data_IF_079687350791
#
_entry.id   IF_079687350791
#
_cell.length_a   1.000
_cell.length_b   1.000
_cell.length_c   1.000
_cell.angle_alpha   90.00
_cell.angle_beta   90.00
_cell.angle_gamma   90.00
#
_symmetry.space_group_name_H-M   'P 1'
#
loop_
_entity.id
_entity.type
_entity.pdbx_description
1 polymer ?
#
# COMPACT_ATOMS: atom_id res chain seq x y z
N UNK A 1 -26.87 19.32 15.55
CA UNK A 1 -25.83 19.26 16.87
C UNK A 1 -25.66 18.03 17.49
N UNK A 2 -27.09 16.93 16.99
CA UNK A 2 -26.44 15.44 17.52
C UNK A 2 -26.14 14.72 16.46
N UNK A 3 -26.36 14.74 15.23
CA UNK A 3 -25.05 13.99 14.26
C UNK A 3 -24.09 14.40 14.41
N UNK A 4 -23.75 15.59 13.88
CA UNK A 4 -21.98 16.13 14.34
C UNK A 4 -21.34 15.02 15.85
N UNK A 5 -21.98 15.47 17.16
CA UNK A 5 -21.57 14.86 17.84
C UNK A 5 -21.55 13.05 18.20
N UNK A 6 -22.24 12.84 17.19
CA UNK A 6 -21.92 11.53 17.12
C UNK A 6 -20.97 10.79 16.44
N UNK A 7 -21.01 11.67 14.97
CA UNK A 7 -19.81 11.78 14.20
C UNK A 7 -18.36 11.35 14.55
N UNK A 8 -18.71 12.52 15.38
CA UNK A 8 -17.11 13.20 16.59
C UNK A 8 -16.72 11.83 17.40
N UNK A 9 -17.56 11.34 17.70
CA UNK A 9 -17.15 10.61 18.41
C UNK A 9 -16.92 9.04 17.78
N UNK A 10 -17.53 8.19 16.48
CA UNK A 10 -17.06 7.56 16.37
C UNK A 10 -15.51 7.98 15.68
N UNK A 11 -15.37 8.98 14.42
CA UNK A 11 -13.78 9.16 14.42
C UNK A 11 -13.36 9.57 15.36
N UNK A 12 -13.60 9.76 16.53
CA UNK A 12 -12.92 9.95 17.84
C UNK A 12 -12.08 8.08 18.18
N UNK A 13 -13.55 7.26 18.43
CA UNK A 13 -13.78 6.26 18.79
C UNK A 13 -12.64 5.19 17.35
N UNK A 14 -12.69 5.63 16.49
CA UNK A 14 -11.80 5.07 14.98
C UNK A 14 -10.48 5.51 15.57
N UNK A 15 -10.14 6.63 15.92
CA UNK A 15 -8.62 7.13 16.04
C UNK A 15 -8.04 6.71 17.09
N UNK A 16 -8.66 6.27 18.65
CA UNK A 16 -8.54 5.31 19.78
C UNK A 16 -8.42 4.03 19.39
N UNK A 17 -9.07 3.11 18.34
CA UNK A 17 -9.35 1.89 17.96
C UNK A 17 -7.63 1.33 17.47
N UNK A 18 -7.10 2.58 16.04
CA UNK A 18 -6.12 2.54 15.48
C UNK A 18 -4.90 2.87 16.70
N UNK A 19 -5.01 3.70 17.72
CA UNK A 19 -4.08 3.77 18.52
C UNK A 19 -3.80 2.19 19.08
N UNK A 20 -4.32 1.45 19.58
CA UNK A 20 -4.49 -0.26 20.54
C UNK A 20 -3.99 -0.93 18.82
N UNK A 21 -4.04 -0.65 18.55
CA UNK A 21 -3.76 -2.24 16.92
C UNK A 21 -2.23 -1.93 16.05
N UNK A 22 -1.59 -0.45 16.85
CA UNK A 22 -0.06 -0.06 16.10
C UNK A 22 0.93 -1.05 16.96
N UNK A 23 -0.07 -1.82 17.35
CA UNK A 23 1.08 -3.37 17.69
C UNK A 23 1.30 -4.72 17.32
N UNK A 24 0.12 -4.59 15.99
CA UNK A 24 0.43 -5.79 14.89
C UNK A 24 0.96 -5.50 13.95
N UNK A 25 1.80 -6.67 13.58
CA UNK A 25 2.35 -6.42 12.43
C UNK A 25 1.74 -6.73 11.55
N UNK A 26 1.43 -5.56 10.22
CA UNK A 26 -0.18 -4.76 9.72
C UNK A 26 -0.19 -6.04 8.32
N UNK A 27 0.87 -6.84 8.47
CA UNK A 27 0.65 -7.61 6.52
C UNK A 27 1.03 -9.46 7.20
N UNK A 28 2.02 -9.98 8.20
CA UNK A 28 1.88 -11.59 7.62
C UNK A 28 2.07 -12.33 6.69
N UNK A 29 3.01 -11.15 5.96
CA UNK A 29 3.30 -11.63 4.13
C UNK A 29 4.97 -12.20 4.90
N UNK A 30 5.63 -13.33 4.54
CA UNK A 30 6.61 -13.46 4.33
C UNK A 30 7.63 -12.98 3.34
N UNK A 31 7.07 -12.46 2.00
CA UNK A 31 7.14 -11.68 1.04
C UNK A 31 7.49 -10.17 1.57
N UNK A 32 7.33 -9.86 2.81
CA UNK A 32 7.51 -8.63 3.28
C UNK A 32 8.74 -8.50 4.06
N UNK A 33 9.36 -9.55 4.00
CA UNK A 33 10.87 -9.83 4.01
C UNK A 33 12.04 -9.12 2.78
N UNK A 34 11.52 -8.78 1.77
CA UNK A 34 12.16 -8.89 0.38
C UNK A 34 12.15 -7.00 0.36
N UNK A 35 12.89 -6.33 -0.21
CA UNK A 35 13.09 -5.08 -0.85
C UNK A 35 12.52 -3.90 0.56
N UNK A 36 11.31 -2.69 -0.15
CA UNK A 36 10.98 -2.17 1.20
C UNK A 36 9.74 -2.66 1.78
N UNK A 37 9.88 -4.11 1.62
CA UNK A 37 8.25 -4.78 2.44
C UNK A 37 7.19 -5.19 0.74
N UNK A 38 5.85 -5.62 1.85
CA UNK A 38 5.03 -5.16 0.86
C UNK A 38 4.01 -4.06 0.48
N UNK A 39 4.06 -3.55 -0.94
CA UNK A 39 3.65 -2.32 -1.13
C UNK A 39 2.34 -2.35 -0.94
N UNK A 40 1.70 -1.36 -0.42
CA UNK A 40 0.38 -1.38 -0.65
C UNK A 40 -0.57 -0.56 -1.47
N UNK A 41 -1.62 -1.34 -1.30
CA UNK A 41 -2.63 -0.41 -2.53
C UNK A 41 -3.13 1.56 -1.66
N UNK A 42 -2.73 2.12 -2.52
CA UNK A 42 -2.77 3.75 -2.37
C UNK A 42 -4.61 3.92 -2.63
N UNK A 43 -5.15 3.37 -2.54
CA UNK A 43 -6.55 3.67 -3.01
C UNK A 43 -7.00 3.94 -2.08
N UNK A 44 -8.20 4.44 -2.71
CA UNK A 44 -9.37 5.18 -1.11
C UNK A 44 -10.48 4.69 -1.28
N UNK A 45 -11.13 4.70 -0.55
CA UNK A 45 -12.89 4.38 -0.13
C UNK A 45 -13.89 4.44 -1.85
N UNK A 46 -12.92 5.34 -2.89
CA UNK A 46 -14.44 5.36 -4.24
C UNK A 46 -13.84 4.68 -4.87
N UNK A 47 -12.47 4.27 -5.40
CA UNK A 47 -11.95 3.46 -6.40
C UNK A 47 -10.97 2.21 -5.67
N UNK A 48 -11.17 2.05 -4.46
CA UNK A 48 -10.31 1.19 -4.39
C UNK A 48 -11.47 -0.41 -4.57
N UNK A 49 -12.82 -0.21 -4.18
CA UNK A 49 -13.93 -1.68 -4.79
C UNK A 49 -13.99 -1.73 -6.56
N UNK A 50 -13.06 -0.78 -7.03
CA UNK A 50 -12.76 -0.23 -8.71
C UNK A 50 -11.63 -1.22 -9.29
N UNK A 51 -10.93 -1.87 -8.00
CA UNK A 51 -9.03 -2.16 -8.69
C UNK A 51 -8.38 -1.10 -8.45
N UNK A 52 -8.32 -0.34 -7.96
CA UNK A 52 -7.49 0.81 -7.83
C UNK A 52 -7.75 2.14 -8.81
N UNK A 53 -8.48 1.79 -9.63
CA UNK A 53 -8.61 2.68 -10.87
C UNK A 53 -8.47 4.31 -10.35
N UNK A 54 -7.66 4.86 -10.84
CA UNK A 54 -7.55 6.47 -10.68
C UNK A 54 -7.26 7.47 -11.85
N UNK A 55 -6.12 6.98 -12.59
CA UNK A 55 -5.83 7.72 -13.67
C UNK A 55 -7.08 8.98 -14.34
N UNK A 56 -7.63 8.30 -14.73
CA UNK A 56 -9.01 8.73 -15.46
C UNK A 56 -10.24 9.30 -14.96
N UNK A 57 -10.15 8.91 -13.38
CA UNK A 57 -11.22 9.20 -12.63
C UNK A 57 -11.02 11.00 -12.15
N UNK A 58 -12.32 11.72 -12.90
CA UNK A 58 -12.34 12.95 -12.02
C UNK A 58 -13.80 13.60 -11.86
N UNK A 59 -13.74 13.74 -10.56
CA UNK A 59 -14.69 13.55 -9.96
C UNK A 59 -15.62 14.67 -8.33
N UNK A 60 -15.90 15.97 -8.24
CA UNK A 60 -16.01 16.72 -7.48
C UNK A 60 -16.13 16.50 -6.34
N UNK A 61 -16.41 15.15 -5.87
CA UNK A 61 -17.16 14.46 -4.25
C UNK A 61 -16.34 13.89 -4.27
N UNK A 62 -14.90 13.48 -4.82
CA UNK A 62 -13.76 12.41 -4.29
C UNK A 62 -12.82 13.16 -4.25
N UNK A 63 -11.58 12.56 -3.70
CA UNK A 63 -10.00 13.08 -2.87
C UNK A 63 -9.24 11.75 -4.33
N UNK A 64 -8.79 11.86 -4.72
CA UNK A 64 -8.25 10.89 -5.79
C UNK A 64 -6.59 11.85 -5.53
N UNK A 65 -6.11 11.10 -4.44
CA UNK A 65 -4.47 11.12 -3.87
C UNK A 65 -3.56 10.83 -5.78
N UNK A 66 -3.91 9.39 -5.93
CA UNK A 66 -3.40 8.76 -7.22
C UNK A 66 -2.83 9.69 -8.30
N UNK A 67 -3.70 10.96 -8.32
CA UNK A 67 -3.89 11.67 -9.90
C UNK A 67 -4.12 13.30 -9.01
N UNK A 68 -2.79 14.25 -8.85
CA UNK A 68 -3.32 15.00 -8.65
C UNK A 68 -4.03 16.52 -9.19
N UNK A 69 -3.97 16.22 -10.20
CA UNK A 69 -4.91 17.19 -11.03
C UNK A 69 -5.93 16.77 -10.89
N UNK A 70 -7.54 15.74 -10.46
CA UNK A 70 -8.27 15.41 -10.13
C UNK A 70 -8.67 16.21 -8.84
N UNK A 71 -7.59 17.09 -7.99
CA UNK A 71 -8.23 18.02 -7.25
C UNK A 71 -9.20 19.13 -7.87
N UNK A 72 -8.49 19.65 -8.63
CA UNK A 72 -9.12 20.94 -9.82
C UNK A 72 -10.63 20.78 -10.04
N UNK A 73 -11.26 19.47 -10.11
CA UNK A 73 -12.23 19.12 -9.87
C UNK A 73 -13.17 19.53 -9.32
N UNK A 74 -13.10 19.53 -7.68
CA UNK A 74 -13.74 19.36 -6.31
C UNK A 74 -14.39 20.21 -6.98
N UNK A 75 -15.54 20.01 -6.14
CA UNK A 75 -16.90 20.76 -5.89
C UNK A 75 -17.29 22.19 -5.23
N UNK A 76 -17.65 23.42 -5.89
CA UNK A 76 -17.68 24.32 -4.81
C UNK A 76 -17.66 23.95 -3.08
N UNK A 77 -17.48 24.97 -2.34
CA UNK A 77 -17.98 24.91 -1.17
C UNK A 77 -17.94 23.23 -0.01
N UNK A 78 -17.79 22.50 -0.94
CA UNK A 78 -17.14 21.25 -0.44
C UNK A 78 -15.71 21.23 0.33
N UNK A 79 -16.13 20.30 1.40
CA UNK A 79 -14.75 20.05 2.02
C UNK A 79 -14.95 18.47 2.67
N UNK A 80 -14.05 17.97 1.56
CA UNK A 80 -14.39 16.31 1.50
C UNK A 80 -13.43 15.50 2.59
N UNK A 81 -13.35 14.58 3.50
CA UNK A 81 -12.94 13.86 4.42
C UNK A 81 -12.99 12.38 4.29
N UNK A 82 -12.08 11.58 4.16
CA UNK A 82 -12.04 10.26 3.48
C UNK A 82 -11.34 9.68 4.34
N UNK A 83 -11.48 8.63 5.32
CA UNK A 83 -10.68 7.31 6.08
C UNK A 83 -10.91 6.17 5.85
N UNK A 84 -10.53 5.23 5.49
CA UNK A 84 -10.74 4.00 5.81
C UNK A 84 -9.78 2.98 6.51
N UNK A 85 -10.15 1.85 6.70
CA UNK A 85 -9.53 0.58 7.51
C UNK A 85 -10.05 -0.90 6.84
N UNK A 86 -9.22 -1.64 6.68
CA UNK A 86 -8.63 -2.77 6.28
C UNK A 86 -8.74 -3.53 7.35
N UNK A 87 -10.10 -4.90 7.26
CA UNK A 87 -9.32 -6.14 8.21
C UNK A 87 -9.27 -7.45 7.32
N UNK A 88 -8.07 -7.85 7.42
CA UNK A 88 -7.50 -8.46 6.41
C UNK A 88 -7.45 -10.24 7.26
N UNK A 89 -7.99 -11.66 6.20
CA UNK A 89 -7.96 -12.75 6.87
C UNK A 89 -6.90 -13.19 6.00
N UNK A 90 -5.67 -13.47 6.03
CA UNK A 90 -4.86 -14.47 4.96
C UNK A 90 -4.48 -16.42 5.30
N UNK A 91 -4.48 -16.51 4.43
CA UNK A 91 -4.07 -18.16 4.51
C UNK A 91 -2.69 -18.45 3.79
N UNK A 92 -1.78 -18.84 4.25
CA UNK A 92 -0.19 -19.00 3.59
C UNK A 92 -0.32 -20.32 3.41
N UNK A 93 0.24 -20.76 2.52
CA UNK A 93 0.27 -22.47 1.72
C UNK A 93 1.69 -22.34 1.40
N UNK A 94 2.48 -23.75 2.01
CA UNK A 94 4.27 -23.83 1.35
C UNK A 94 4.29 -24.56 1.64
N UNK A 95 5.17 -25.76 1.41
CA UNK A 95 6.05 -27.11 1.43
C UNK A 95 4.96 -28.13 3.12
N UNK A 96 3.60 -27.84 2.64
CA UNK A 96 3.24 -28.73 3.54
C UNK A 96 2.69 -28.19 4.35
N UNK A 97 3.14 -27.18 4.68
CA UNK A 97 2.76 -26.07 6.56
C UNK A 97 1.43 -25.26 4.92
N UNK A 98 0.15 -24.59 6.64
CA UNK A 98 -0.76 -24.02 6.06
C UNK A 98 -0.76 -23.16 7.03
N UNK A 99 -0.52 -21.80 7.56
CA UNK A 99 -0.62 -21.11 8.64
C UNK A 99 -2.07 -19.91 7.62
N UNK A 100 -2.93 -19.74 9.50
CA UNK A 100 -3.99 -18.36 9.11
C UNK A 100 -3.26 -16.93 9.62
N UNK A 101 -3.46 -15.95 9.34
CA UNK A 101 -3.53 -14.39 10.00
C UNK A 101 -4.23 -13.71 9.96
N UNK A 102 -4.53 -13.19 10.98
CA UNK A 102 -5.67 -11.65 10.64
C UNK A 102 -4.94 -10.72 11.23
N UNK A 103 -5.27 -9.51 10.27
CA UNK A 103 -4.66 -8.14 10.67
C UNK A 103 -5.93 -7.42 10.46
N UNK A 104 -5.52 -5.78 11.20
CA UNK A 104 -6.36 -4.68 11.13
C UNK A 104 -5.44 -3.63 10.78
N UNK A 105 -6.05 -2.97 9.48
CA UNK A 105 -4.30 -1.66 9.35
C UNK A 105 -5.76 -0.49 9.07
N UNK A 106 -5.40 0.74 9.46
CA UNK A 106 -5.63 1.87 8.64
C UNK A 106 -4.89 1.97 7.47
N UNK A 107 -5.90 2.21 6.32
CA UNK A 107 -5.32 2.39 4.97
C UNK A 107 -5.06 3.79 3.89
N UNK A 108 -5.92 4.60 4.57
CA UNK A 108 -5.87 6.04 4.47
C UNK A 108 -6.60 7.00 5.38
N UNK A 109 -6.18 8.21 5.20
CA UNK A 109 -7.02 9.31 6.37
C UNK A 109 -6.68 10.48 5.31
N UNK A 110 -7.69 10.59 4.09
CA UNK A 110 -7.97 12.18 3.21
C UNK A 110 -8.75 13.07 3.70
N UNK A 111 -7.82 14.69 2.65
CA UNK A 111 -8.94 15.28 2.98
C UNK A 111 -8.77 16.04 1.91
N UNK A 112 -9.70 16.90 1.10
CA UNK A 112 -9.81 17.82 -0.10
C UNK A 112 -10.62 18.45 0.45
N UNK A 113 -10.39 19.97 -0.55
CA UNK A 113 -11.19 21.10 -0.62
C UNK A 113 -10.85 22.03 -1.82
N UNK A 114 -11.90 22.86 -2.08
CA UNK A 114 -12.00 23.89 -3.26
C UNK A 114 -11.52 25.58 -3.24
N UNK A 115 -10.54 25.78 -3.35
CA UNK A 115 -9.76 27.28 -3.03
C UNK A 115 -10.79 28.56 -3.76
N UNK A 116 -10.64 28.00 -4.95
CA UNK A 116 -10.71 28.76 -6.47
C UNK A 116 -11.41 27.97 -7.18
N UNK A 117 -12.32 28.30 -7.85
CA UNK A 117 -12.87 27.82 -9.26
C UNK A 117 -11.42 27.27 -10.41
N UNK A 118 -11.73 25.52 -10.42
CA UNK A 118 -10.46 25.06 -11.25
C UNK A 118 -9.09 24.90 -10.42
N UNK A 119 -9.17 25.29 -9.13
CA UNK A 119 -8.06 24.89 -8.17
C UNK A 119 -8.33 24.47 -6.55
N UNK A 120 -7.82 23.15 -6.76
CA UNK A 120 -7.89 22.05 -5.52
C UNK A 120 -7.21 21.62 -4.70
N UNK A 121 -7.30 21.80 -3.61
CA UNK A 121 -5.86 21.01 -2.49
C UNK A 121 -6.52 19.66 -2.13
N UNK A 122 -5.32 18.87 -2.37
CA UNK A 122 -5.75 17.42 -0.91
C UNK A 122 -4.44 17.44 -0.13
N UNK A 123 -4.62 16.88 1.19
CA UNK A 123 -3.79 16.20 2.16
C UNK A 123 -4.49 14.89 2.15
N UNK A 124 -3.25 13.92 2.83
CA UNK A 124 -3.84 12.66 3.54
C UNK A 124 -1.96 12.16 4.09
N UNK A 125 -2.72 11.03 4.81
CA UNK A 125 -1.91 10.23 5.65
C UNK A 125 -2.08 8.53 4.43
N UNK A 126 -0.88 7.83 4.04
CA UNK A 126 -1.33 6.88 3.68
C UNK A 126 0.17 5.72 3.97
N UNK A 127 -0.05 4.58 3.98
CA UNK A 127 1.00 3.74 4.52
C UNK A 127 1.33 3.21 3.36
N UNK A 128 2.54 3.07 2.75
CA UNK A 128 3.17 3.38 1.43
C UNK A 128 4.10 1.66 1.23
N UNK A 129 4.25 1.18 2.41
CA UNK A 129 4.59 -0.60 2.47
C UNK A 129 4.41 -0.87 3.98
N UNK A 130 4.48 -1.98 4.12
CA UNK A 130 4.50 -2.57 5.37
C UNK A 130 5.45 -3.90 5.31
N UNK A 131 6.31 -4.40 6.50
CA UNK A 131 6.91 -4.87 6.91
C UNK A 131 6.84 -5.86 7.76
N UNK A 132 6.26 -6.89 8.12
CA UNK A 132 5.54 -7.51 9.00
C UNK A 132 5.30 -9.05 8.96
N UNK A 133 6.61 -9.81 9.46
CA UNK A 133 6.27 -11.60 9.35
C UNK A 133 7.19 -11.85 10.84
N UNK A 134 6.51 -13.38 10.84
CA UNK A 134 7.12 -14.02 11.93
C UNK A 134 7.29 -15.59 11.41
N UNK A 135 8.11 -15.99 11.12
CA UNK A 135 8.06 -17.61 11.12
C UNK A 135 9.25 -18.21 11.04
N UNK A 136 9.84 -19.55 10.96
CA UNK A 136 10.34 -20.37 11.34
C UNK A 136 11.02 -21.22 10.56
N UNK A 137 11.86 -21.71 10.09
CA UNK A 137 12.26 -22.97 8.74
C UNK A 137 13.41 -23.65 9.60
N UNK A 138 13.19 -25.42 9.49
CA UNK A 138 13.95 -26.45 9.81
C UNK A 138 14.83 -26.88 8.96
N UNK A 139 16.10 -26.93 8.77
CA UNK A 139 16.77 -27.51 7.18
C UNK A 139 17.64 -28.37 8.50
N UNK A 140 17.78 -29.57 7.47
CA UNK A 140 18.84 -30.61 7.90
C UNK A 140 20.06 -29.97 7.36
N UNK A 141 21.42 -29.60 7.79
CA UNK A 141 22.44 -29.29 7.41
C UNK A 141 23.61 -30.18 7.06
N UNK A 142 23.50 -31.58 7.96
CA UNK A 142 24.62 -32.77 7.93
C UNK A 142 24.79 -33.95 9.26
N UNK A 143 25.52 -34.81 9.32
CA UNK A 143 25.52 -35.39 10.11
C UNK A 143 27.53 -34.93 10.99
N UNK A 144 26.66 -35.28 12.45
CA UNK A 144 28.05 -34.85 13.37
C UNK A 144 29.41 -35.91 12.89
N UNK A 145 30.43 -35.05 12.24
CA UNK A 145 31.63 -36.73 12.53
C UNK A 145 31.60 -37.05 13.81
N UNK A 146 31.08 -36.88 14.95
CA UNK A 146 31.35 -37.16 16.11
C UNK A 146 30.84 -38.26 16.19
N UNK A 147 29.72 -37.74 16.63
CA UNK A 147 28.76 -38.36 17.01
C UNK A 147 27.33 -39.26 16.24
N UNK A 148 27.55 -39.75 14.83
CA UNK A 148 26.72 -39.82 13.73
C UNK A 148 25.24 -39.28 14.12
N UNK A 149 24.77 -38.37 14.47
CA UNK A 149 23.87 -37.41 14.92
C UNK A 149 23.53 -36.32 13.92
N UNK A 150 22.26 -36.53 13.08
CA UNK A 150 21.87 -35.18 12.64
C UNK A 150 21.82 -34.14 13.24
N UNK A 151 22.82 -32.99 12.68
CA UNK A 151 22.57 -31.71 12.57
C UNK A 151 21.12 -31.03 12.04
N UNK A 152 20.61 -30.74 12.37
CA UNK A 152 19.44 -29.48 12.22
C UNK A 152 19.77 -27.45 12.64
N UNK A 153 19.09 -27.28 11.80
CA UNK A 153 19.44 -25.65 12.04
C UNK A 153 17.91 -25.01 12.30
N UNK A 154 17.53 -24.18 12.82
CA UNK A 154 16.13 -23.52 13.09
C UNK A 154 16.42 -22.28 12.88
N UNK A 155 15.91 -21.68 11.47
CA UNK A 155 16.57 -20.12 11.71
C UNK A 155 14.54 -19.73 11.85
N UNK A 156 14.82 -18.64 12.66
CA UNK A 156 13.95 -17.74 13.07
C UNK A 156 13.76 -16.16 12.17
N UNK A 157 13.05 -16.02 11.43
CA UNK A 157 12.69 -14.95 10.69
C UNK A 157 11.91 -13.57 11.35
N UNK A 158 12.12 -12.51 11.88
CA UNK A 158 11.16 -11.72 12.32
C UNK A 158 11.91 -10.19 11.75
N UNK A 159 10.36 -9.74 10.77
CA UNK A 159 10.67 -8.35 10.45
C UNK A 159 9.28 -7.66 11.40
N UNK A 160 9.69 -6.28 10.99
CA UNK A 160 8.44 -4.85 12.03
C UNK A 160 8.92 -3.68 11.00
N UNK A 161 8.12 -2.61 10.37
CA UNK A 161 7.85 -1.62 10.11
C UNK A 161 7.46 -1.75 8.50
N UNK A 162 7.97 -0.55 7.81
CA UNK A 162 7.53 -0.27 6.70
C UNK A 162 7.24 1.27 6.56
N UNK A 163 6.87 2.21 5.53
CA UNK A 163 6.87 3.44 4.77
C UNK A 163 5.28 3.39 5.35
N UNK A 164 5.71 5.56 5.69
CA UNK A 164 4.18 5.71 5.85
C UNK A 164 4.18 7.30 5.03
N UNK A 165 3.26 7.62 4.32
CA UNK A 165 3.53 8.82 3.54
C UNK A 165 2.36 10.04 3.87
N UNK A 166 2.75 11.22 4.50
CA UNK A 166 1.75 12.31 4.99
C UNK A 166 1.97 13.04 3.21
N UNK A 167 1.21 13.73 2.43
CA UNK A 167 1.31 14.11 1.42
C UNK A 167 0.52 15.56 1.42
N UNK A 168 1.02 16.75 0.95
CA UNK A 168 -0.39 17.55 0.41
C UNK A 168 0.02 17.93 -1.18
N UNK A 169 -1.23 18.18 -1.50
CA UNK A 169 -1.17 18.35 -3.22
C UNK A 169 -2.03 19.57 -3.34
N UNK A 170 -1.82 19.74 -4.91
CA UNK A 170 -2.57 20.94 -5.52
C UNK A 170 -2.96 20.12 -6.57
N UNK A 171 -4.19 20.62 -7.42
CA UNK A 171 -4.31 20.13 -8.84
C UNK A 171 -4.86 21.78 -9.40
N UNK A 172 -4.57 22.19 -10.61
CA UNK A 172 -5.38 23.41 -10.67
C UNK A 172 -5.87 23.28 -12.61
N UNK A 173 -6.82 23.48 -12.50
CA UNK A 173 -7.15 23.80 -13.94
C UNK A 173 -6.55 25.33 -14.78
N UNK A 174 -5.74 25.50 -16.19
CA UNK A 174 -5.69 26.43 -16.33
C UNK A 174 -6.11 26.66 -17.63
N UNK A 175 -6.63 26.05 -18.10
CA UNK A 175 -7.13 25.96 -19.57
C UNK A 175 -8.40 25.07 -19.47
N UNK A 176 -9.81 25.25 -20.45
CA UNK A 176 -10.81 24.33 -20.71
C UNK A 176 -10.55 22.93 -20.67
N UNK A 177 -10.20 22.11 -20.18
CA UNK A 177 -10.52 20.85 -19.95
C UNK A 177 -9.35 20.24 -19.54
N UNK A 178 -7.58 21.03 -19.57
CA UNK A 178 -6.44 20.47 -18.99
C UNK A 178 -6.56 20.62 -17.07
N UNK A 179 -6.74 19.54 -17.39
CA UNK A 179 -6.38 19.96 -15.44
C UNK A 179 -4.99 19.03 -15.19
N UNK A 180 -3.90 20.02 -14.34
CA UNK A 180 -2.43 19.03 -13.78
C UNK A 180 -2.49 19.92 -12.62
N UNK A 181 -1.55 18.95 -11.76
CA UNK A 181 -1.61 18.95 -10.20
C UNK A 181 -0.02 18.16 -9.77
N UNK A 182 0.41 18.48 -8.70
CA UNK A 182 1.00 17.74 -8.21
C UNK A 182 0.97 17.25 -6.03
N UNK A 183 1.45 16.26 -5.86
CA UNK A 183 1.74 16.25 -4.52
C UNK A 183 3.46 16.23 -4.50
N UNK A 184 3.33 16.51 -3.02
CA UNK A 184 4.78 16.59 -2.49
C UNK A 184 4.11 15.39 -1.12
N UNK A 185 4.95 14.27 -0.80
CA UNK A 185 4.65 13.67 0.57
C UNK A 185 6.19 13.77 1.22
N UNK A 186 5.90 13.47 2.97
CA UNK A 186 7.11 13.16 3.63
C UNK A 186 6.85 11.90 3.62
N UNK A 187 7.91 10.96 3.56
CA UNK A 187 7.76 9.65 3.92
C UNK A 187 8.54 9.45 4.95
N UNK A 188 8.06 8.65 5.72
CA UNK A 188 9.18 8.18 7.23
C UNK A 188 8.85 6.40 7.05
N UNK A 189 9.61 5.49 7.89
CA UNK A 189 9.60 4.42 8.93
C UNK A 189 10.91 3.74 8.95
N UNK A 190 10.06 2.64 9.40
CA UNK A 190 11.01 1.39 10.29
C UNK A 190 11.34 0.64 9.33
N UNK A 191 12.66 0.11 9.21
CA UNK A 191 13.36 -0.91 8.57
C UNK A 191 14.30 -1.46 9.32
N UNK A 192 13.20 -2.77 10.11
CA UNK A 192 13.61 -3.94 10.94
C UNK A 192 13.37 -4.96 10.55
N UNK A 193 14.74 -5.88 10.83
CA UNK A 193 14.65 -7.36 10.45
C UNK A 193 15.99 -8.16 11.15
N UNK A 194 15.19 -9.21 11.61
CA UNK A 194 16.36 -10.15 12.14
C UNK A 194 15.99 -11.80 12.06
N UNK A 195 17.07 -12.15 12.07
CA UNK A 195 17.23 -13.16 11.76
C UNK A 195 18.13 -14.06 12.79
N UNK A 196 17.64 -15.15 13.62
CA UNK A 196 18.36 -16.23 14.44
C UNK A 196 18.15 -17.36 14.23
N UNK A 197 19.75 -17.63 13.95
CA UNK A 197 19.97 -19.36 13.88
C UNK A 197 20.47 -19.93 14.59
N UNK A 198 19.64 -21.17 15.18
CA UNK A 198 20.01 -21.81 16.36
C UNK A 198 20.42 -23.17 15.90
N UNK A 199 21.32 -24.44 16.28
CA UNK A 199 21.81 -25.48 15.40
C UNK A 199 21.31 -26.77 16.98
N UNK A 200 21.07 -27.91 16.36
CA UNK A 200 21.31 -28.60 16.88
C UNK A 200 21.07 -29.91 16.90
N UNK A 201 21.33 -30.55 17.81
CA UNK A 201 22.29 -32.50 17.31
C UNK A 201 21.53 -32.92 18.13
N UNK A 202 20.89 -34.04 17.53
CA UNK A 202 20.03 -35.12 18.24
C UNK A 202 18.70 -34.89 18.71
N UNK A 203 18.08 -33.56 18.15
CA UNK A 203 17.01 -32.69 19.12
C UNK A 203 17.40 -31.87 20.23
N UNK A 204 18.92 -31.77 20.66
CA UNK A 204 18.93 -31.03 21.78
C UNK A 204 19.95 -29.65 21.29
N UNK A 205 19.99 -28.89 21.58
CA UNK A 205 20.83 -27.28 21.35
C UNK A 205 22.31 -27.90 21.15
N UNK A 206 22.79 -27.62 20.54
CA UNK A 206 24.56 -28.09 19.85
C UNK A 206 25.23 -27.66 20.77
N UNK A 207 26.27 -28.42 21.69
CA UNK A 207 27.23 -27.61 22.28
C UNK A 207 28.51 -27.16 21.47
N UNK A 208 28.30 -27.53 20.11
CA UNK A 208 29.52 -27.15 19.21
C UNK A 208 29.36 -26.11 17.99
N UNK A 209 28.44 -25.84 18.20
CA UNK A 209 27.85 -24.96 16.80
C UNK A 209 26.95 -23.91 17.71
N UNK A 210 27.62 -22.76 17.67
CA UNK A 210 26.99 -20.90 18.46
C UNK A 210 26.18 -20.43 17.64
N UNK A 211 24.96 -20.28 18.36
CA UNK A 211 23.62 -19.02 17.75
C UNK A 211 24.68 -18.11 16.62
N UNK A 212 23.77 -17.81 15.74
CA UNK A 212 24.02 -16.84 15.23
C UNK A 212 22.93 -16.15 15.42
N UNK A 213 23.31 -14.37 15.38
CA UNK A 213 22.21 -13.48 14.94
C UNK A 213 22.36 -12.17 14.14
N UNK A 214 21.79 -12.16 13.33
CA UNK A 214 21.56 -10.65 12.29
C UNK A 214 20.32 -9.97 12.51
N UNK A 215 20.99 -9.01 12.95
CA UNK A 215 19.87 -7.44 12.87
C UNK A 215 19.80 -6.24 12.02
N UNK A 216 19.13 -6.00 11.31
CA UNK A 216 19.03 -4.83 10.57
C UNK A 216 18.27 -4.00 11.30
N UNK A 217 18.86 -2.46 11.03
CA UNK A 217 17.82 -1.21 11.46
C UNK A 217 17.95 -0.63 10.73
N UNK A 218 17.00 0.46 9.99
CA UNK A 218 17.22 1.57 9.57
C UNK A 218 15.91 2.60 10.06
N UNK A 219 16.15 3.75 10.06
CA UNK A 219 14.67 4.76 10.20
C UNK A 219 15.10 5.27 9.20
N UNK A 220 14.17 5.31 8.24
CA UNK A 220 14.25 5.54 6.97
C UNK A 220 13.27 7.28 7.08
N UNK A 221 13.97 8.01 6.33
CA UNK A 221 13.31 9.04 5.67
C UNK A 221 13.35 9.76 4.87
N UNK A 222 12.21 10.45 3.82
CA UNK A 222 12.76 10.70 2.23
C UNK A 222 11.29 11.99 1.84
N UNK A 223 11.36 12.11 0.98
CA UNK A 223 9.90 12.56 0.19
C UNK A 223 9.57 12.06 -0.72
N UNK A 224 8.06 12.06 -1.58
CA UNK A 224 7.87 11.39 -3.13
C UNK A 224 7.40 12.83 -3.64
N UNK A 225 7.27 13.04 -4.85
CA UNK A 225 6.91 13.75 -5.61
C UNK A 225 6.16 13.41 -6.86
N UNK A 226 4.52 13.61 -6.65
CA UNK A 226 3.91 13.14 -7.49
C UNK A 226 3.57 14.00 -8.73
N UNK A 227 3.05 14.20 -10.05
CA UNK A 227 3.01 14.96 -10.99
C UNK A 227 2.03 14.54 -11.64
N UNK A 228 0.91 15.11 -11.94
CA UNK A 228 -0.03 14.09 -12.96
C UNK A 228 -1.51 15.42 -13.65
N UNK A 229 -1.49 15.16 -14.90
CA UNK A 229 -2.59 15.36 -15.39
C UNK A 229 -3.50 14.53 -16.20
N UNK A 230 -5.05 15.58 -16.32
CA UNK A 230 -6.07 14.68 -16.52
C UNK A 230 -6.75 15.53 -17.86
N UNK A 231 -7.35 15.30 -18.99
CA UNK A 231 -8.04 15.73 -19.75
C UNK A 231 -9.34 15.08 -20.25
N UNK A 232 -10.64 15.68 -20.12
CA UNK A 232 -11.94 15.27 -19.98
C UNK A 232 -12.64 15.93 -21.24
N UNK A 233 -12.71 14.89 -22.49
CA UNK A 233 -13.45 14.91 -23.10
C UNK A 233 -14.97 14.49 -23.65
N UNK A 234 -15.52 15.50 -24.09
CA UNK A 234 -17.00 14.97 -24.40
C UNK A 234 -17.39 15.01 -25.82
N UNK A 235 -17.23 13.65 -25.65
CA UNK A 235 -17.35 12.95 -27.00
C UNK A 235 -19.50 13.13 -27.14
N UNK A 236 -19.92 13.02 -26.34
CA UNK A 236 -21.41 13.84 -27.09
C UNK A 236 -22.28 14.18 -25.39
N UNK A 237 -23.15 14.66 -25.65
CA UNK A 237 -23.98 14.70 -24.53
C UNK A 237 -24.40 14.09 -22.85
N UNK A 238 -24.18 12.46 -23.29
CA UNK A 238 -24.76 11.09 -22.76
C UNK A 238 -23.17 10.75 -21.88
N UNK A 239 -22.07 11.13 -22.82
CA UNK A 239 -20.60 10.49 -22.94
C UNK A 239 -19.62 11.19 -22.42
N UNK A 240 -18.71 11.53 -21.30
CA UNK A 240 -17.68 11.35 -21.06
C UNK A 240 -16.57 10.78 -21.22
N UNK A 241 -15.11 10.97 -21.74
CA UNK A 241 -13.62 10.20 -21.81
C UNK A 241 -12.73 11.03 -21.17
N UNK A 242 -12.25 10.84 -20.02
CA UNK A 242 -11.08 11.27 -19.54
C UNK A 242 -10.08 10.57 -19.45
N UNK A 243 -8.90 11.25 -19.79
CA UNK A 243 -7.30 10.35 -20.03
C UNK A 243 -7.27 10.78 -19.25
N UNK A 244 -5.94 10.05 -18.36
CA UNK A 244 -4.80 10.94 -17.60
C UNK A 244 -3.77 10.29 -17.31
N UNK A 245 -2.67 10.61 -16.93
CA UNK A 245 -1.25 10.32 -16.35
C UNK A 245 -0.67 11.07 -15.39
N UNK A 246 0.06 10.54 -14.32
CA UNK A 246 0.80 10.45 -13.50
C UNK A 246 1.99 9.81 -13.47
N UNK A 247 3.36 10.67 -12.64
CA UNK A 247 4.50 10.61 -12.80
C UNK A 247 5.36 10.92 -11.68
N UNK A 248 5.08 9.56 -10.89
CA UNK A 248 6.14 9.43 -9.09
C UNK A 248 8.00 9.84 -10.10
N UNK A 249 8.62 10.82 -9.06
CA UNK A 249 9.73 10.74 -9.26
C UNK A 249 10.45 10.34 -7.99
N UNK A 250 11.51 9.19 -8.75
CA UNK A 250 12.78 7.91 -8.31
C UNK A 250 13.67 8.41 -7.77
N UNK A 251 14.45 8.49 -6.42
CA UNK A 251 15.60 9.13 -5.64
C UNK A 251 16.50 8.34 -4.78
N UNK A 252 17.45 8.35 -4.24
CA UNK A 252 18.24 7.79 -3.47
C UNK A 252 17.53 8.05 -2.12
N UNK A 253 17.25 6.97 -1.06
CA UNK A 253 17.13 7.13 0.32
C UNK A 253 18.00 7.48 0.94
N UNK A 254 18.76 8.83 1.85
CA UNK A 254 19.62 9.08 2.17
C UNK A 254 20.36 8.57 3.48
N UNK A 255 19.26 7.59 4.35
CA UNK A 255 19.57 7.09 5.45
C UNK A 255 20.50 5.84 5.68
N UNK A 256 21.14 6.20 7.03
CA UNK A 256 22.19 5.08 6.93
C UNK A 256 21.27 3.72 7.34
N UNK A 257 21.68 2.47 6.99
CA UNK A 257 21.31 1.07 7.69
C UNK A 257 22.50 0.81 8.04
N UNK A 258 22.13 0.00 9.53
CA UNK A 258 22.92 -0.72 10.41
C UNK A 258 22.67 -2.11 10.34
N UNK A 259 23.32 -3.11 9.96
CA UNK A 259 23.76 -4.15 10.34
C UNK A 259 24.32 -5.12 11.78
N UNK A 260 24.09 -5.70 12.62
CA UNK A 260 24.59 -6.36 13.52
C UNK A 260 24.48 -7.84 13.47
N UNK A 261 25.54 -8.20 13.79
CA UNK A 261 25.82 -9.75 14.09
C UNK A 261 26.54 -10.14 15.42
N UNK A 262 25.91 -10.81 15.95
CA UNK A 262 26.47 -11.22 17.13
C UNK A 262 26.07 -12.90 17.10
N UNK A 263 27.19 -13.75 17.83
CA UNK A 263 27.31 -15.43 18.69
C UNK A 263 27.01 -15.15 19.52
N UNK A 264 26.41 -16.64 20.32
CA UNK A 264 26.09 -16.69 21.81
C UNK A 264 27.48 -16.84 23.01
N UNK A 265 28.02 -16.53 22.17
CA UNK A 265 29.57 -16.25 22.94
C UNK A 265 29.86 -14.42 22.90
N UNK A 266 29.37 -13.94 22.00
CA UNK A 266 29.34 -12.33 22.55
C UNK A 266 30.00 -11.75 21.37
N UNK A 267 30.62 -12.32 20.65
CA UNK A 267 31.62 -11.90 19.65
C UNK A 267 30.42 -11.30 18.66
N UNK A 268 30.40 -9.60 18.34
CA UNK A 268 29.71 -8.74 17.92
C UNK A 268 30.47 -7.64 16.81
N UNK A 269 29.60 -8.23 15.51
CA UNK A 269 30.38 -7.11 14.45
C UNK A 269 29.02 -6.30 13.88
N UNK A 270 29.29 -4.82 13.98
CA UNK A 270 28.80 -3.37 13.14
C UNK A 270 29.27 -3.26 11.95
N UNK A 271 28.14 -3.43 10.77
CA UNK A 271 28.29 -2.68 9.71
C UNK A 271 26.97 -1.45 9.14
N UNK A 272 27.67 -0.32 8.54
CA UNK A 272 26.90 0.35 8.51
C UNK A 272 27.09 0.76 6.76
N UNK A 273 25.96 0.94 6.03
CA UNK A 273 26.15 1.47 4.70
C UNK A 273 25.23 2.89 4.79
N UNK A 274 25.24 3.85 3.72
CA UNK A 274 24.38 4.82 3.23
C UNK A 274 23.73 4.90 2.46
N UNK A 275 22.97 5.19 1.99
CA UNK A 275 21.84 5.46 0.62
C UNK A 275 21.76 4.22 -0.10
N UNK A 276 21.68 3.13 0.92
CA UNK A 276 21.29 1.47 0.77
C UNK A 276 19.85 1.40 -0.01
N UNK A 277 19.01 2.58 0.00
CA UNK A 277 17.56 2.45 -0.59
C UNK A 277 17.39 3.28 -1.76
N UNK A 278 16.04 2.83 -2.61
CA UNK A 278 16.27 3.86 -3.73
C UNK A 278 14.47 3.51 -4.01
N UNK A 279 13.78 4.67 -4.02
CA UNK A 279 12.15 5.15 -4.65
C UNK A 279 12.73 5.04 -6.49
N UNK A 280 11.64 3.93 -6.74
CA UNK A 280 11.85 4.40 -8.01
C UNK A 280 11.10 5.29 -8.82
N UNK A 281 11.12 5.35 -10.10
CA UNK A 281 10.06 6.62 -10.96
C UNK A 281 8.90 5.23 -11.50
N UNK A 282 7.98 5.68 -10.77
CA UNK A 282 6.43 4.93 -11.36
C UNK A 282 5.63 5.89 -12.20
N UNK A 283 5.71 5.58 -13.79
CA UNK A 283 4.88 6.35 -14.47
C UNK A 283 3.42 5.33 -14.96
N UNK A 284 2.38 5.69 -14.75
CA UNK A 284 0.84 5.61 -14.52
C UNK A 284 0.17 6.52 -16.10
N UNK A 285 -0.74 5.51 -16.87
CA UNK A 285 -1.63 6.40 -17.66
C UNK A 285 -2.73 5.44 -17.87
N UNK A 286 -4.28 5.85 -17.67
CA UNK A 286 -5.47 5.29 -17.72
C UNK A 286 -6.37 6.04 -18.28
N UNK A 287 -7.87 5.51 -18.72
CA UNK A 287 -9.09 6.29 -19.08
C UNK A 287 -9.73 5.99 -17.83
N UNK A 288 -11.02 6.81 -18.35
CA UNK A 288 -12.28 6.55 -17.33
C UNK A 288 -13.52 7.11 -18.53
N UNK A 289 -14.45 5.94 -18.77
CA UNK A 289 -15.81 6.01 -19.71
C UNK A 289 -16.64 6.62 -19.10
N UNK A 290 -17.22 7.60 -19.03
CA UNK A 290 -18.56 7.92 -18.06
C UNK A 290 -19.79 8.38 -18.82
N UNK A 291 -20.79 7.61 -18.98
CA UNK A 291 -21.72 7.54 -19.12
C UNK A 291 -23.32 8.25 -18.41
N UNK A 292 -24.27 9.22 -19.14
CA UNK A 292 -25.34 9.18 -18.15
C UNK A 292 -25.18 9.37 -16.95
N UNK A 293 -24.14 9.85 -16.39
CA UNK A 293 -23.70 9.87 -14.50
C UNK A 293 -24.14 8.45 -13.98
N UNK A 294 -24.36 7.54 -14.89
CA UNK A 294 -24.75 6.22 -13.85
C UNK A 294 -23.64 5.55 -14.21
N UNK A 295 -22.73 5.05 -15.10
CA UNK A 295 -21.90 4.22 -15.32
C UNK A 295 -20.26 4.88 -15.96
N UNK A 296 -20.08 4.47 -14.92
CA UNK A 296 -18.17 4.65 -14.86
C UNK A 296 -17.52 3.37 -15.45
N UNK A 297 -16.81 3.19 -16.03
CA UNK A 297 -15.59 2.48 -16.72
C UNK A 297 -14.33 2.89 -16.82
N UNK A 298 -13.27 2.66 -16.16
CA UNK A 298 -12.27 2.65 -15.55
C UNK A 298 -11.28 2.07 -16.30
N UNK A 299 -9.99 2.06 -16.71
CA UNK A 299 -8.62 1.11 -16.68
C UNK A 299 -7.35 1.83 -16.58
N UNK A 300 -6.64 1.39 -15.82
CA UNK A 300 -5.21 2.12 -15.50
C UNK A 300 -4.22 0.64 -15.59
N UNK A 301 -2.44 1.08 -16.13
CA UNK A 301 -1.93 0.83 -16.46
C UNK A 301 -0.55 1.47 -15.69
N UNK A 302 0.19 1.19 -14.94
CA UNK A 302 1.12 1.66 -14.04
C UNK A 302 2.68 0.79 -14.20
N UNK A 303 3.41 1.52 -14.40
CA UNK A 303 5.33 0.99 -14.82
C UNK A 303 5.93 1.64 -13.42
N UNK A 304 5.74 0.48 -12.63
CA UNK A 304 7.20 1.46 -11.57
C UNK A 304 8.49 0.46 -12.14
N UNK A 305 9.58 1.36 -11.86
CA UNK A 305 10.91 1.38 -12.48
C UNK A 305 11.60 0.92 -11.84
N UNK A 306 11.28 -0.24 -10.37
CA UNK A 306 12.34 -0.53 -9.75
C UNK A 306 13.97 -1.39 -10.10
N UNK A 307 13.80 -2.10 -11.27
CA UNK A 307 15.16 -2.20 -11.80
C UNK A 307 16.48 -1.42 -11.73
N UNK A 308 17.30 -1.92 -11.55
CA UNK A 308 18.62 -1.08 -10.99
C UNK A 308 18.35 0.16 -9.65
N UNK A 309 17.06 -0.48 -8.98
CA UNK A 309 17.07 0.54 -7.20
C UNK A 309 17.73 -0.28 -6.63
N UNK A 310 18.39 0.68 -5.38
CA UNK A 310 19.26 -0.30 -4.39
C UNK A 310 18.89 -0.82 -3.47
N UNK A 311 19.13 -1.57 -2.61
CA UNK A 311 18.77 -2.48 -1.39
C UNK A 311 19.89 -3.12 -0.71
N UNK A 312 20.27 -2.84 0.51
CA UNK A 312 21.27 -3.39 0.93
C UNK A 312 21.19 -4.77 1.02
N UNK A 313 22.48 -5.69 0.70
CA UNK A 313 22.35 -7.21 1.36
C UNK A 313 23.77 -7.52 1.85
N UNK A 314 23.73 -8.53 2.38
CA UNK A 314 24.39 -8.80 3.88
C UNK A 314 25.61 -9.97 2.68
N UNK A 315 27.02 -9.37 2.81
CA UNK A 315 27.90 -9.96 2.09
C UNK A 315 28.94 -10.81 3.83
N UNK A 316 28.14 -11.88 4.00
CA UNK A 316 28.95 -12.91 4.56
C UNK A 316 29.89 -13.92 4.00
N UNK A 317 31.07 -13.64 4.26
CA UNK A 317 32.17 -14.01 3.41
C UNK A 317 33.10 -14.69 4.78
N UNK A 318 34.20 -15.42 4.12
CA UNK A 318 35.12 -16.25 5.55
C UNK A 318 36.13 -14.77 6.05
N UNK A 319 36.19 -14.07 5.49
CA UNK A 319 37.28 -12.80 5.60
C UNK A 319 36.28 -11.35 5.34
N UNK A 320 35.03 -11.55 5.25
CA UNK A 320 34.08 -10.21 5.18
C UNK A 320 32.80 -9.93 5.53
N UNK A 321 32.30 -9.64 6.56
CA UNK A 321 30.93 -8.73 7.01
C UNK A 321 30.72 -7.55 6.62
N UNK A 322 29.82 -7.15 5.99
CA UNK A 322 29.89 -5.91 5.39
C UNK A 322 28.75 -5.78 4.66
N UNK A 323 28.07 -4.47 4.85
CA UNK A 323 26.89 -4.80 3.89
C UNK A 323 27.29 -4.28 2.26
N UNK A 324 26.84 -4.87 1.52
CA UNK A 324 26.94 -4.71 0.16
C UNK A 324 25.57 -3.96 -0.30
N UNK A 325 25.62 -2.59 -1.16
CA UNK A 325 24.24 -2.14 -1.76
C UNK A 325 24.63 -2.92 -3.26
N UNK A 326 23.20 -3.76 -3.74
CA UNK A 326 23.05 -4.58 -4.53
C UNK A 326 22.10 -3.49 -5.55
N UNK A 327 22.07 -3.96 -6.64
CA UNK A 327 20.94 -2.85 -7.48
C UNK A 327 20.80 -4.15 -8.16
N UNK A 328 20.74 -5.45 -8.22
CA UNK A 328 20.14 -6.07 -9.05
C UNK A 328 18.64 -7.40 -8.27
N UNK A 329 18.58 -6.63 -7.61
CA UNK A 329 17.53 -7.93 -6.37
C UNK A 329 16.18 -7.02 -6.95
N UNK A 330 15.94 -6.41 -7.66
CA UNK A 330 14.78 -6.07 -8.17
C UNK A 330 14.40 -6.30 -9.36
N UNK A 331 12.87 -6.07 -10.13
CA UNK A 331 11.89 -6.25 -10.98
C UNK A 331 11.44 -5.09 -11.21
N UNK A 332 11.44 -4.65 -12.91
CA UNK A 332 10.23 -3.91 -12.69
C UNK A 332 8.85 -4.52 -12.68
N UNK A 333 8.02 -3.75 -12.16
CA UNK A 333 6.54 -3.77 -11.69
C UNK A 333 5.54 -3.54 -12.85
N UNK A 334 4.79 -4.03 -13.07
CA UNK A 334 4.07 -3.65 -13.95
C UNK A 334 2.42 -3.70 -13.13
N UNK A 335 1.81 -3.01 -12.95
CA UNK A 335 0.45 -2.68 -12.63
C UNK A 335 -0.73 -2.67 -13.34
N UNK A 336 -1.49 -3.24 -13.81
CA UNK A 336 -2.86 -3.16 -14.69
C UNK A 336 -4.34 -3.30 -13.64
N UNK A 337 -5.04 -2.09 -13.86
CA UNK A 337 -6.00 -2.39 -12.72
C UNK A 337 -7.31 -2.18 -14.21
N UNK A 338 -8.36 -2.36 -13.50
CA UNK A 338 -10.01 -1.99 -14.53
C UNK A 338 -10.98 -2.46 -13.62
N UNK A 339 -12.34 -1.38 -13.72
CA UNK A 339 -12.87 -1.75 -12.81
C UNK A 339 -14.43 -0.35 -13.46
N UNK A 340 -15.38 -0.81 -12.83
CA UNK A 340 -16.47 -0.59 -13.04
C UNK A 340 -17.54 0.38 -11.83
N UNK A 341 -18.14 1.34 -11.96
CA UNK A 341 -19.08 2.02 -11.18
C UNK A 341 -20.35 2.06 -11.41
N UNK A 342 -21.39 1.61 -10.84
CA UNK A 342 -23.16 1.69 -11.73
C UNK A 342 -23.77 2.53 -10.18
N UNK A 343 -24.61 3.87 -10.96
CA UNK A 343 -25.61 4.11 -9.85
C UNK A 343 -26.71 4.15 -10.80
N UNK A 344 -27.91 3.69 -10.04
CA UNK A 344 -29.34 4.02 -10.74
C UNK A 344 -29.83 5.33 -11.16
N UNK A 345 -29.90 5.76 -10.00
CA UNK A 345 -30.81 7.47 -10.22
C UNK A 345 -29.66 8.12 -9.11
N UNK A 346 -28.80 9.20 -9.28
CA UNK A 346 -28.30 10.05 -8.59
C UNK A 346 -29.15 10.91 -7.60
N UNK A 347 -30.25 11.79 -8.34
CA UNK A 347 -31.57 11.97 -7.97
C UNK A 347 -32.69 11.36 -7.20
N UNK A 348 -32.26 10.31 -7.43
CA UNK A 348 -33.84 9.39 -6.94
C UNK A 348 -33.96 8.97 -5.10
N UNK A 349 -34.75 8.11 -4.95
CA UNK A 349 -34.67 7.55 -3.72
C UNK A 349 -33.57 6.31 -2.95
N UNK A 350 -33.31 6.68 -2.07
CA UNK A 350 -32.05 6.13 -1.06
C UNK A 350 -31.58 4.51 -1.77
N UNK A 351 -32.94 3.91 -2.16
CA UNK A 351 -31.62 2.55 -2.78
C UNK A 351 -31.43 2.99 -4.16
N UNK A 352 -31.95 3.52 -5.09
CA UNK A 352 -31.77 3.98 -6.30
C UNK A 352 -29.93 4.90 -6.54
N UNK A 353 -29.81 5.69 -5.22
CA UNK A 353 -28.52 6.38 -5.13
C UNK A 353 -27.28 5.25 -3.93
N UNK A 354 -27.40 3.70 -4.24
CA UNK A 354 -26.13 3.26 -3.78
C UNK A 354 -25.48 3.12 -4.98
N UNK A 355 -24.09 3.20 -5.17
CA UNK A 355 -23.33 2.83 -5.69
C UNK A 355 -22.62 1.42 -5.54
N UNK A 356 -22.95 0.85 -7.07
CA UNK A 356 -22.24 -0.40 -6.47
C UNK A 356 -21.21 -0.41 -7.73
N UNK A 357 -20.04 -1.15 -7.21
CA UNK A 357 -18.36 -1.29 -7.60
C UNK A 357 -17.72 -2.79 -8.12
N UNK A 358 -17.38 -2.59 -8.92
CA UNK A 358 -16.55 -3.91 -9.61
C UNK A 358 -15.20 -3.70 -9.87
N UNK A 359 -13.94 -3.93 -9.48
CA UNK A 359 -12.73 -4.28 -9.94
C UNK A 359 -11.64 -5.01 -10.07
N UNK A 360 -10.60 -5.48 -10.93
CA UNK A 360 -9.88 -6.19 -10.69
C UNK A 360 -8.44 -5.77 -10.86
N UNK A 361 -7.63 -6.17 -10.65
CA UNK A 361 -5.82 -5.67 -10.77
C UNK A 361 -5.01 -7.02 -10.89
N UNK A 362 -4.25 -7.05 -11.55
CA UNK A 362 -2.69 -7.47 -11.83
C UNK A 362 -1.63 -7.00 -11.47
N UNK A 363 -0.66 -7.26 -10.83
CA UNK A 363 1.01 -6.94 -10.65
C UNK A 363 1.40 -7.68 -10.68
N UNK A 364 2.70 -7.23 -11.52
CA UNK A 364 4.13 -8.43 -11.43
C UNK A 364 4.57 -8.39 -10.34
N UNK A 365 5.60 -9.40 -9.70
CA UNK A 365 6.65 -8.67 -8.65
C UNK A 365 7.52 -7.62 -8.86
N UNK A 366 7.51 -6.83 -8.16
CA UNK A 366 8.88 -5.68 -8.05
C UNK A 366 10.18 -6.59 -7.77
N UNK A 367 10.17 -7.67 -6.95
CA UNK A 367 11.99 -8.30 -6.06
C UNK A 367 11.87 -9.55 -6.96
N UNK A 368 13.30 -10.06 -6.27
CA UNK A 368 13.60 -11.17 -6.50
C UNK A 368 13.23 -12.23 -5.42
N UNK A 369 13.73 -13.18 -5.37
CA UNK A 369 13.85 -14.01 -3.98
C UNK A 369 14.92 -15.13 -4.49
N UNK A 370 15.96 -15.22 -3.61
CA UNK A 370 16.91 -16.09 -3.90
C UNK A 370 17.56 -16.27 -6.20
N UNK A 371 17.24 -14.91 -6.50
CA UNK A 371 17.70 -15.08 -7.76
C UNK A 371 16.38 -15.55 -8.70
N UNK A 372 15.21 -15.83 -8.33
CA UNK A 372 14.20 -15.87 -9.56
C UNK A 372 13.01 -14.87 -8.96
N UNK A 373 11.89 -14.86 -9.73
CA UNK A 373 10.86 -13.80 -9.10
C UNK A 373 10.29 -14.20 -8.91
N UNK A 374 9.76 -13.22 -7.73
CA UNK A 374 9.03 -12.98 -6.77
C UNK A 374 7.33 -12.99 -7.39
N UNK A 375 6.59 -13.27 -6.41
CA UNK A 375 4.85 -13.96 -6.62
C UNK A 375 4.37 -12.52 -7.56
N UNK A 376 3.65 -13.38 -8.45
CA UNK A 376 2.43 -12.56 -8.69
C UNK A 376 1.24 -12.07 -8.05
N UNK A 377 0.33 -10.99 -8.23
CA UNK A 377 -0.43 -10.30 -7.53
C UNK A 377 -1.79 -10.13 -8.61
N UNK A 378 -3.10 -10.99 -7.79
CA UNK A 378 -3.99 -11.25 -8.79
C UNK A 378 -5.02 -10.61 -7.70
N UNK A 379 -5.61 -9.61 -7.88
CA UNK A 379 -7.24 -9.05 -7.11
C UNK A 379 -8.45 -8.67 -7.89
N UNK A 380 -9.35 -9.87 -7.27
CA UNK A 380 -10.81 -9.27 -7.53
C UNK A 380 -11.68 -8.54 -6.23
N UNK A 381 -12.36 -7.62 -6.95
CA UNK A 381 -12.86 -6.64 -5.84
C UNK A 381 -14.64 -6.82 -6.07
N UNK A 382 -15.14 -6.33 -5.29
CA UNK A 382 -16.54 -5.97 -5.43
C UNK A 382 -16.87 -5.14 -3.79
N UNK A 383 -17.78 -4.10 -4.34
CA UNK A 383 -17.93 -3.22 -3.26
C UNK A 383 -19.38 -2.18 -3.44
N UNK A 384 -19.87 -1.66 -2.37
CA UNK A 384 -20.95 -0.65 -2.44
C UNK A 384 -20.61 0.84 -1.80
N UNK A 385 -21.11 1.81 -2.12
CA UNK A 385 -20.91 3.09 -1.35
C UNK A 385 -22.64 3.64 -0.79
N UNK A 386 -23.05 3.33 0.16
CA UNK A 386 -24.12 3.99 0.66
C UNK A 386 -24.31 5.48 1.13
N UNK A 387 -25.02 5.76 0.70
CA UNK A 387 -25.50 7.37 1.06
C UNK A 387 -26.07 7.38 2.74
N UNK A 388 -25.23 8.18 3.17
CA UNK A 388 -25.42 8.81 4.59
C UNK A 388 -27.10 9.08 4.79
N UNK A 389 -27.27 9.92 3.91
CA UNK A 389 -28.68 11.07 4.41
C UNK A 389 -29.16 11.34 2.59
N UNK A 390 -30.11 11.31 2.91
CA UNK A 390 -31.08 11.43 1.10
C UNK A 390 -30.43 13.26 0.35
N UNK A 391 -29.77 14.19 1.45
CA UNK A 391 -29.34 15.44 0.85
C UNK A 391 -28.26 15.14 1.02
N UNK A 392 -27.47 14.35 1.40
CA UNK A 392 -25.79 14.44 2.14
C UNK A 392 -25.06 13.84 0.48
N UNK A 393 -23.93 14.24 0.14
CA UNK A 393 -23.03 13.71 -0.76
C UNK A 393 -21.78 12.94 0.38
N UNK A 394 -22.28 12.56 1.30
CA UNK A 394 -21.29 11.57 2.35
C UNK A 394 -21.86 10.48 2.03
N UNK A 395 -20.51 9.17 2.22
CA UNK A 395 -21.30 7.78 2.23
C UNK A 395 -20.15 7.08 2.76
N UNK A 396 -21.00 5.83 3.00
CA UNK A 396 -20.03 4.73 3.98
C UNK A 396 -19.74 3.88 2.81
N UNK A 397 -18.48 3.73 2.53
CA UNK A 397 -17.73 2.69 1.43
C UNK A 397 -17.29 1.51 2.19
N UNK A 398 -18.15 -0.09 1.59
CA UNK A 398 -17.57 -0.96 2.10
C UNK A 398 -17.54 -1.92 0.85
N UNK A 399 -16.33 -2.42 0.67
CA UNK A 399 -15.78 -3.56 -0.16
C UNK A 399 -15.26 -4.73 0.15
N UNK A 400 -15.70 -5.97 -0.38
CA UNK A 400 -14.53 -6.96 0.10
C UNK A 400 -13.72 -7.09 -1.25
N UNK A 401 -12.05 -7.71 -1.20
CA UNK A 401 -11.40 -8.10 -2.17
C UNK A 401 -10.98 -9.70 -1.43
N UNK A 402 -10.67 -10.16 -2.95
CA UNK A 402 -9.70 -11.31 -2.77
C UNK A 402 -8.51 -10.83 -3.18
N UNK A 403 -7.52 -11.27 -2.94
CA UNK A 403 -5.81 -11.54 -3.13
C UNK A 403 -5.47 -12.37 -3.14
N UNK A 404 -4.70 -12.81 -4.10
CA UNK A 404 -4.06 -13.96 -4.54
C UNK A 404 -2.52 -13.61 -4.78
N UNK A 405 -1.98 -14.15 -3.86
CA UNK A 405 -0.02 -13.97 -4.61
C UNK A 405 0.19 -15.53 -4.73
N UNK A 406 1.03 -15.99 -5.76
CA UNK A 406 1.31 -17.35 -6.44
C UNK A 406 2.58 -16.64 -7.05
N UNK A 407 3.78 -17.70 -7.00
CA UNK A 407 5.07 -17.86 -8.00
C UNK A 407 4.72 -19.08 -9.03
N UNK A 408 5.71 -19.25 -9.99
CA UNK A 408 5.74 -20.19 -10.70
C UNK A 408 6.89 -20.53 -10.35
N UNK A 409 8.04 -20.19 -9.31
CA UNK A 409 8.81 -20.85 -8.63
C UNK A 409 8.43 -21.43 -7.54
N UNK A 410 9.47 -23.16 -7.81
CA UNK A 410 9.24 -24.18 -6.70
C UNK A 410 9.64 -23.50 -5.06
N UNK A 411 9.05 -23.74 -4.25
CA UNK A 411 9.58 -23.65 -2.87
C UNK A 411 9.20 -22.23 -2.46
N UNK A 412 8.35 -21.41 -3.32
CA UNK A 412 7.93 -19.89 -2.82
C UNK A 412 6.23 -20.01 -1.92
N UNK A 413 5.91 -19.31 -1.31
CA UNK A 413 4.77 -19.42 -0.42
C UNK A 413 3.70 -18.98 -1.33
N UNK A 414 2.38 -19.77 -1.57
CA UNK A 414 0.83 -19.51 -1.70
C UNK A 414 0.33 -18.84 -0.88
N UNK A 415 0.24 -17.36 -1.17
CA UNK A 415 -0.32 -16.80 -0.42
C UNK A 415 -1.98 -16.12 -0.84
N UNK A 416 -2.94 -16.55 -0.71
CA UNK A 416 -4.27 -16.19 -0.42
C UNK A 416 -5.45 -14.92 0.96
N UNK A 417 -5.53 -13.80 0.37
CA UNK A 417 -6.40 -13.21 1.68
C UNK A 417 -7.77 -12.51 1.30
N UNK A 418 -8.35 -12.70 2.07
CA UNK A 418 -9.83 -12.23 1.81
C UNK A 418 -9.58 -10.77 2.53
N UNK A 419 -10.21 -9.82 1.99
CA UNK A 419 -10.19 -8.81 3.08
C UNK A 419 -11.80 -7.78 2.93
N UNK A 420 -12.00 -7.44 4.19
CA UNK A 420 -13.18 -6.11 4.29
C UNK A 420 -12.12 -5.07 4.57
N UNK A 421 -12.82 -4.30 3.37
CA UNK A 421 -12.17 -2.87 3.54
C UNK A 421 -13.96 -2.15 4.09
N UNK A 422 -13.44 -1.08 5.00
CA UNK A 422 -14.65 -0.25 5.24
C UNK A 422 -13.84 1.45 5.15
N UNK A 423 -14.77 2.44 4.50
CA UNK A 423 -14.41 3.48 4.41
C UNK A 423 -15.90 4.58 5.08
N UNK A 424 -15.06 5.67 5.06
CA UNK A 424 -16.44 6.50 5.77
C UNK A 424 -15.90 7.75 4.45
N UNK A 425 -16.64 8.52 3.92
CA UNK A 425 -16.53 9.75 3.16
C UNK A 425 -17.51 11.10 3.62
N UNK A 426 -17.20 11.79 3.77
CA UNK A 426 -17.68 13.10 4.56
C UNK A 426 -17.61 14.53 3.37
N UNK A 427 -19.02 14.56 3.14
CA UNK A 427 -19.03 15.68 2.13
C UNK A 427 -19.49 16.69 2.87
N UNK A 428 -19.06 17.90 3.49
CA UNK A 428 -19.85 19.01 3.92
C UNK A 428 -19.76 20.38 3.49
N UNK A 429 -20.41 21.01 3.07
CA UNK A 429 -20.76 22.59 2.83
C UNK A 429 -19.73 23.11 3.98
N UNK A 430 -18.77 23.80 3.83
CA UNK A 430 -17.65 24.47 4.56
C UNK A 430 -18.04 25.85 4.12
N UNK A 431 -17.71 27.26 4.66
CA UNK A 431 -17.91 28.15 4.17
C UNK A 431 -19.35 28.56 3.79
N UNK A 432 -20.31 27.80 4.17
CA UNK A 432 -21.78 28.73 4.29
C UNK A 432 -22.13 29.85 5.09
N UNK A 433 -21.79 31.09 4.61
CA UNK A 433 -22.50 32.13 5.87
C UNK A 433 -24.25 31.70 6.19
N UNK A 434 -24.42 31.85 7.26
CA UNK A 434 -25.32 31.18 8.31
C UNK A 434 -26.18 32.63 7.75
N UNK A 435 -26.93 32.84 7.09
CA UNK A 435 -27.97 33.94 6.81
C UNK A 435 -29.27 33.97 8.20
N UNK A 436 -29.00 34.69 9.28
CA UNK A 436 -30.39 34.20 9.86
C UNK A 436 -30.97 35.32 9.32
N UNK A 437 -32.50 34.80 9.39
CA UNK A 437 -33.47 35.65 8.78
C UNK A 437 -34.09 36.08 9.83
#
# INVERSE_FOLDING_TARGET
MTIIKRLSSFVAAMLLAVGTMAQSNGSNSSYSRFGLGTLNDQSTGFNRAMGGVAQGIQDGNKVNMLNPASYSAIDSLSFIFDAGMGLQYGRLSGEGAKVTAFNATLEYVNAGFRLKRGLGLGIGFVPYSTIGYNFNTTTRVGSSYTSSQSITTKTTYYGNGGLHELYIGMGWNPFAGLSIGANIGYMWGDYDHSLAQNFYEGGESSKNYNAQNEVWSSNLKTYKLDIGAQYPIKLNKNNLLTIGATMSLGHDIKNEVKLIRYTSQGDTITSTAKKAFELPYIISAGASWKHKEQLTIAADYSLERWDGCKVPVSLATATENSIKVATDQYLNRHHITAGAEYINNPLGKYRQRIYYRLGVSYATPYVKINGHDGPNEYSIRAGVALPMTIRSKSFINASVEWLHRTSSTSGLITENYLMLHLGVTFNERWFEKLRFQ
#
